data_IF_443141270137
#
_entry.id   IF_443141270137
#
_cell.length_a   1.000
_cell.length_b   1.000
_cell.length_c   1.000
_cell.angle_alpha   90.00
_cell.angle_beta   90.00
_cell.angle_gamma   90.00
#
_symmetry.space_group_name_H-M   'P 1'
#
loop_
_entity.id
_entity.type
_entity.pdbx_description
1 polymer ?
#
# COMPACT_ATOMS: atom_id res chain seq x y z
N UNK A 1 -1.84 26.74 4.82
CA UNK A 1 -2.78 26.39 3.30
C UNK A 1 -2.34 24.92 2.23
N UNK A 2 -1.27 24.72 2.51
CA UNK A 2 -0.72 23.66 1.84
C UNK A 2 -1.18 22.05 2.70
N UNK A 3 -1.43 22.42 4.30
CA UNK A 3 -1.66 21.15 4.78
C UNK A 3 -3.78 21.26 4.32
N UNK A 4 -4.17 21.78 3.98
CA UNK A 4 -5.21 21.69 3.19
C UNK A 4 -5.36 21.22 2.15
N UNK A 5 -4.38 21.39 0.76
CA UNK A 5 -4.32 20.32 -0.27
C UNK A 5 -3.60 19.06 -0.13
N UNK A 6 -2.99 19.29 0.69
CA UNK A 6 -2.79 17.92 1.46
C UNK A 6 -3.72 16.91 1.86
N UNK A 7 -4.75 17.63 2.44
CA UNK A 7 -5.58 16.88 3.41
C UNK A 7 -6.48 16.40 2.69
N UNK A 8 -6.54 17.27 1.55
CA UNK A 8 -7.71 16.71 0.45
C UNK A 8 -7.09 15.19 -0.89
N UNK A 9 -6.16 14.79 -0.62
CA UNK A 9 -5.23 14.03 -1.44
C UNK A 9 -5.00 12.70 -0.68
N UNK A 10 -5.44 11.54 -1.47
CA UNK A 10 -6.05 10.42 -0.89
C UNK A 10 -4.71 9.46 -1.68
N UNK A 11 -3.88 8.52 -0.95
CA UNK A 11 -3.38 7.55 -1.56
C UNK A 11 -3.88 6.17 -1.95
N UNK A 12 -3.65 5.85 -3.07
CA UNK A 12 -4.92 4.95 -3.46
C UNK A 12 -3.50 3.56 -3.92
N UNK A 13 -3.54 2.37 -3.73
CA UNK A 13 -2.46 1.50 -4.27
C UNK A 13 -2.81 -0.05 -4.82
N UNK A 14 -1.72 -0.35 -5.25
CA UNK A 14 -2.32 -1.87 -5.86
C UNK A 14 -1.61 -3.01 -5.05
N UNK A 15 -1.97 -2.69 -3.97
CA UNK A 15 -1.26 -3.84 -2.93
C UNK A 15 -2.07 -5.15 -3.09
N UNK A 16 -3.48 -5.27 -3.65
CA UNK A 16 -4.35 -6.10 -3.60
C UNK A 16 -3.87 -6.86 -4.78
N UNK A 17 -4.03 -5.92 -5.82
CA UNK A 17 -3.97 -6.55 -6.83
C UNK A 17 -2.45 -7.45 -7.31
N UNK A 18 -0.99 -6.65 -6.52
CA UNK A 18 -0.21 -7.50 -7.10
C UNK A 18 0.15 -8.72 -6.24
N UNK A 19 -0.35 -9.09 -4.93
CA UNK A 19 -1.01 -9.84 -4.06
C UNK A 19 -1.58 -10.92 -4.50
N UNK A 20 -2.81 -11.03 -5.42
CA UNK A 20 -3.51 -11.62 -6.27
C UNK A 20 -2.42 -12.45 -7.02
N UNK A 21 -1.72 -11.32 -7.94
CA UNK A 21 -0.55 -11.97 -9.03
C UNK A 21 -0.01 -12.72 -8.44
N UNK A 22 0.39 -12.95 -7.29
CA UNK A 22 1.44 -13.99 -6.87
C UNK A 22 0.62 -15.05 -5.91
N UNK A 23 -0.47 -14.93 -5.94
CA UNK A 23 -1.46 -15.88 -5.50
C UNK A 23 -1.14 -15.93 -4.52
N UNK A 24 -0.94 -14.99 -3.82
CA UNK A 24 -0.97 -15.17 -1.67
C UNK A 24 -2.27 -14.62 -1.30
N UNK A 25 -2.39 -15.19 -0.10
CA UNK A 25 -3.14 -14.51 0.59
C UNK A 25 -2.89 -13.64 1.57
N UNK A 26 -3.95 -12.73 2.52
CA UNK A 26 -3.26 -11.54 2.96
C UNK A 26 -2.52 -12.14 4.13
N UNK A 27 -2.38 -13.08 4.63
CA UNK A 27 -2.00 -13.75 5.59
C UNK A 27 -0.76 -14.04 5.25
N UNK A 28 -0.36 -14.36 4.09
CA UNK A 28 1.10 -14.59 3.46
C UNK A 28 2.05 -13.22 3.45
N UNK A 29 1.03 -12.47 2.60
CA UNK A 29 1.74 -11.21 2.39
C UNK A 29 2.06 -10.65 4.30
N UNK A 30 1.29 -10.70 4.90
CA UNK A 30 1.72 -10.12 6.31
C UNK A 30 2.87 -10.46 6.94
N UNK A 31 3.38 -12.25 6.64
CA UNK A 31 4.26 -12.83 6.92
C UNK A 31 5.53 -12.36 6.36
N UNK A 32 5.33 -12.20 5.25
CA UNK A 32 6.46 -11.46 4.14
C UNK A 32 7.17 -9.99 4.52
N UNK A 33 5.54 -9.51 4.45
CA UNK A 33 6.12 -7.56 4.98
C UNK A 33 6.30 -7.93 6.88
N UNK A 34 5.77 -8.40 7.57
CA UNK A 34 6.59 -8.11 8.85
C UNK A 34 5.43 -7.58 9.46
N UNK A 35 4.22 -7.97 9.30
CA UNK A 35 2.72 -6.98 9.85
C UNK A 35 1.92 -7.74 9.69
N UNK A 36 0.95 -7.49 10.37
CA UNK A 36 -0.60 -8.06 10.77
C UNK A 36 -1.38 -8.45 9.62
N UNK A 37 -2.18 -9.68 9.46
CA UNK A 37 -3.04 -9.75 8.60
C UNK A 37 -3.90 -8.45 8.61
N UNK A 38 -4.50 -7.76 9.75
CA UNK A 38 -5.33 -6.67 9.36
C UNK A 38 -4.83 -5.28 9.55
N UNK A 39 -3.00 -5.54 9.59
CA UNK A 39 -2.74 -3.90 8.98
C UNK A 39 -2.68 -4.12 7.25
N UNK A 40 -2.55 -5.51 6.64
CA UNK A 40 -2.54 -5.74 5.16
C UNK A 40 -3.95 -5.59 4.77
N UNK A 41 -4.93 -6.31 5.45
CA UNK A 41 -6.47 -5.90 4.85
C UNK A 41 -6.49 -4.13 4.96
N UNK A 42 -6.31 -3.50 5.80
CA UNK A 42 -7.03 -2.23 6.19
C UNK A 42 -6.20 -1.16 4.59
N UNK A 43 -4.56 -1.87 4.64
CA UNK A 43 -3.78 -1.02 3.94
C UNK A 43 -4.63 -1.30 1.90
N UNK A 44 -5.09 -2.64 2.04
CA UNK A 44 -6.10 -3.17 0.60
C UNK A 44 -6.98 -2.21 0.93
N UNK A 45 -8.00 -1.63 1.67
CA UNK A 45 -8.91 -0.98 1.63
C UNK A 45 -9.04 0.53 1.70
N UNK A 46 -7.86 0.87 1.64
CA UNK A 46 -7.76 2.29 1.33
C UNK A 46 -7.77 3.07 3.12
N UNK A 47 -8.05 1.85 4.00
CA UNK A 47 -7.79 2.58 5.13
C UNK A 47 -6.94 3.42 6.30
N UNK A 48 -5.45 2.39 5.80
CA UNK A 48 -4.38 2.70 6.33
C UNK A 48 -3.63 2.95 5.34
N UNK A 49 -2.66 4.16 5.61
CA UNK A 49 -1.55 4.62 4.63
C UNK A 49 0.13 3.67 5.16
N UNK A 50 0.58 2.86 4.70
CA UNK A 50 1.70 2.45 5.54
C UNK A 50 2.69 3.59 5.11
N UNK A 51 4.11 2.83 6.45
CA UNK A 51 4.64 3.96 6.66
C UNK A 51 5.66 3.82 5.32
N UNK A 52 6.33 4.85 5.15
CA UNK A 52 7.66 4.46 4.58
C UNK A 52 8.47 3.56 4.17
N UNK A 53 8.80 3.14 5.68
CA UNK A 53 9.37 1.64 5.41
C UNK A 53 8.65 0.42 5.20
N UNK A 54 7.04 0.40 5.33
CA UNK A 54 6.74 -0.72 4.77
C UNK A 54 6.48 -0.68 3.31
N UNK A 55 6.28 0.43 2.79
CA UNK A 55 6.25 0.83 1.73
C UNK A 55 7.34 0.25 0.99
N UNK A 56 8.66 0.66 1.25
CA UNK A 56 9.57 0.00 0.36
C UNK A 56 9.67 -1.16 0.51
N UNK A 57 9.28 -2.00 1.85
CA UNK A 57 9.24 -3.36 1.46
C UNK A 57 8.58 -4.25 0.67
N UNK A 58 6.81 -3.17 0.31
CA UNK A 58 6.51 -4.00 -0.43
C UNK A 58 6.90 -3.92 -2.15
N UNK A 59 7.27 -3.07 -1.94
CA UNK A 59 8.16 -2.50 -3.36
C UNK A 59 9.42 -3.76 -3.45
N UNK A 60 10.22 -4.16 -2.52
CA UNK A 60 11.14 -5.15 -2.54
C UNK A 60 10.13 -6.88 -2.97
N UNK A 61 9.11 -6.98 -2.25
CA UNK A 61 8.72 -7.94 -2.24
C UNK A 61 7.62 -8.87 -3.84
N UNK A 62 7.29 -6.87 -4.14
CA UNK A 62 6.83 -7.52 -5.62
C UNK A 62 7.56 -6.58 -6.88
N UNK A 63 8.62 -6.65 -6.50
CA UNK A 63 9.54 -6.73 -7.42
C UNK A 63 9.35 -5.35 -8.23
N UNK A 64 8.92 -3.90 -7.66
CA UNK A 64 8.57 -2.78 -8.32
C UNK A 64 8.66 -1.54 -8.03
N UNK A 65 8.77 -0.52 -8.29
CA UNK A 65 9.11 0.75 -7.63
C UNK A 65 7.83 1.13 -6.54
N UNK A 66 7.94 1.75 -6.03
CA UNK A 66 7.01 2.25 -5.04
C UNK A 66 6.06 3.01 -5.24
N UNK A 67 6.26 3.87 -6.57
CA UNK A 67 5.49 4.92 -7.11
C UNK A 67 4.57 3.99 -8.16
N UNK A 68 4.74 2.83 -8.23
CA UNK A 68 3.75 2.41 -8.83
C UNK A 68 2.58 1.15 -7.88
N UNK A 69 3.15 1.32 -7.05
CA UNK A 69 2.24 0.63 -6.11
C UNK A 69 1.56 1.57 -5.21
N UNK A 70 2.08 2.78 -4.82
CA UNK A 70 1.13 3.71 -4.13
C UNK A 70 1.29 4.94 -5.02
N UNK A 71 0.26 5.81 -4.97
CA UNK A 71 0.10 6.74 -5.83
C UNK A 71 -0.67 7.90 -4.86
N UNK A 72 -0.82 9.11 -5.46
CA UNK A 72 -2.10 10.14 -5.20
C UNK A 72 -2.74 10.38 -5.69
N UNK A 73 -4.05 9.72 -5.36
CA UNK A 73 -5.17 10.53 -6.14
C UNK A 73 -4.95 11.40 -6.85
N UNK A 74 -5.32 11.79 -7.86
CA UNK A 74 -5.70 13.46 -8.64
C UNK A 74 -7.25 14.03 -8.72
N UNK A 75 -6.73 14.77 -7.05
CA UNK A 75 -7.92 15.48 -7.57
C UNK A 75 -8.80 16.66 -8.50
N UNK A 76 -8.93 15.84 -9.60
CA UNK A 76 -9.17 17.15 -10.93
C UNK A 76 -10.06 18.18 -10.28
#
# INVERSE_FOLDING_TARGET
MESLLYMASTVINRVKELRVALGWTQEQLALAAGVSRQSINAIERDRYVPSLELALTFARIFACPTDEIFQLEKNA
#
